data_IF_709896705647
#
_entry.id   IF_709896705647
#
_cell.length_a   1.000
_cell.length_b   1.000
_cell.length_c   1.000
_cell.angle_alpha   90.00
_cell.angle_beta   90.00
_cell.angle_gamma   90.00
#
_symmetry.space_group_name_H-M   'P 1'
#
loop_
_entity.id
_entity.type
_entity.pdbx_description
1 polymer ?
#
# COMPACT_ATOMS: atom_id res chain seq x y z
N UNK A 1 51.58 -8.35 -51.11
CA UNK A 1 50.60 -7.40 -50.46
C UNK A 1 49.42 -8.47 -49.81
N UNK A 2 49.84 -8.21 -48.30
CA UNK A 2 49.11 -8.71 -47.33
C UNK A 2 48.16 -8.03 -46.45
N UNK A 3 46.93 -8.38 -46.90
CA UNK A 3 46.04 -7.24 -45.92
C UNK A 3 45.89 -8.31 -44.88
N UNK A 4 46.13 -7.24 -44.03
CA UNK A 4 45.84 -7.70 -41.92
C UNK A 4 44.93 -6.81 -41.95
N UNK A 5 43.71 -7.69 -41.51
CA UNK A 5 42.69 -7.79 -40.90
C UNK A 5 42.75 -7.74 -39.70
N UNK A 6 42.46 -6.97 -38.37
CA UNK A 6 42.77 -6.77 -37.40
C UNK A 6 41.26 -6.99 -37.06
N UNK A 7 40.91 -7.92 -36.40
CA UNK A 7 39.84 -7.83 -35.39
C UNK A 7 40.42 -7.20 -34.13
N UNK A 8 39.36 -6.42 -33.74
CA UNK A 8 38.92 -6.16 -32.09
C UNK A 8 38.85 -6.69 -31.80
N UNK A 9 39.00 -7.41 -30.45
CA UNK A 9 38.42 -7.97 -29.64
C UNK A 9 38.18 -7.44 -28.58
N UNK A 10 36.59 -7.18 -28.32
CA UNK A 10 35.64 -6.73 -27.60
C UNK A 10 35.60 -7.95 -26.64
N UNK A 11 36.46 -7.86 -25.98
CA UNK A 11 36.44 -9.22 -24.61
C UNK A 11 35.25 -8.46 -23.55
N UNK A 12 34.36 -8.65 -24.21
CA UNK A 12 32.84 -8.50 -23.03
C UNK A 12 33.34 -9.43 -21.58
N UNK A 13 33.91 -8.52 -20.69
CA UNK A 13 33.95 -9.61 -19.52
C UNK A 13 32.43 -9.52 -18.75
N UNK A 14 32.12 -11.25 -18.53
CA UNK A 14 30.68 -11.29 -18.16
C UNK A 14 31.37 -11.16 -16.34
N UNK A 15 31.23 -10.44 -15.66
CA UNK A 15 31.49 -10.45 -14.14
C UNK A 15 30.57 -11.20 -13.73
N UNK A 16 30.66 -12.50 -13.25
CA UNK A 16 29.82 -13.43 -13.07
C UNK A 16 30.47 -13.13 -11.33
N UNK A 17 29.19 -13.11 -10.88
CA UNK A 17 29.02 -13.07 -9.20
C UNK A 17 30.26 -14.38 -8.64
N UNK A 18 31.22 -13.96 -7.90
CA UNK A 18 31.58 -14.63 -7.51
C UNK A 18 30.73 -15.97 -6.17
N UNK A 19 31.03 -17.19 -5.89
CA UNK A 19 29.94 -17.88 -5.19
C UNK A 19 30.50 -17.73 -3.31
N UNK A 20 31.60 -17.12 -3.51
CA UNK A 20 32.37 -16.99 -1.86
C UNK A 20 31.51 -15.22 -1.98
N UNK A 21 31.59 -14.91 -2.50
CA UNK A 21 30.82 -13.29 -1.83
C UNK A 21 29.63 -13.23 -1.73
N UNK A 22 28.88 -14.32 -2.56
CA UNK A 22 27.35 -14.24 -2.57
C UNK A 22 27.21 -15.12 -1.20
N UNK A 23 27.79 -15.68 -0.93
CA UNK A 23 28.05 -16.82 0.50
C UNK A 23 28.23 -15.71 1.29
N UNK A 24 29.28 -14.73 1.20
CA UNK A 24 29.25 -14.08 2.45
C UNK A 24 28.05 -12.93 2.90
N UNK A 25 27.31 -12.50 1.75
CA UNK A 25 26.68 -11.69 1.77
C UNK A 25 25.25 -12.44 2.59
N UNK A 26 25.07 -13.63 2.00
CA UNK A 26 23.71 -14.36 2.63
C UNK A 26 24.46 -14.54 4.22
N UNK A 27 25.43 -15.27 4.18
CA UNK A 27 25.81 -15.32 5.74
C UNK A 27 25.50 -13.82 6.74
N UNK A 28 26.15 -13.01 6.10
CA UNK A 28 25.76 -11.87 7.27
C UNK A 28 24.37 -10.73 7.24
N UNK A 29 23.52 -10.97 6.12
CA UNK A 29 22.49 -10.82 5.96
C UNK A 29 21.75 -11.66 7.20
N UNK A 30 21.95 -12.83 7.18
CA UNK A 30 21.54 -13.81 8.23
C UNK A 30 21.55 -13.65 9.58
N UNK A 31 22.89 -13.45 9.69
CA UNK A 31 23.14 -12.57 11.05
C UNK A 31 22.69 -11.26 11.40
N UNK A 32 22.61 -10.73 10.37
CA UNK A 32 21.79 -9.35 11.02
C UNK A 32 20.56 -9.89 11.13
N UNK A 33 19.58 -10.38 10.53
CA UNK A 33 18.46 -10.81 11.10
C UNK A 33 17.83 -11.56 12.81
N UNK A 34 19.34 -12.32 12.60
CA UNK A 34 18.78 -12.68 13.76
C UNK A 34 18.86 -11.69 15.37
N UNK A 35 20.01 -10.83 15.11
CA UNK A 35 20.87 -9.93 15.92
C UNK A 35 19.86 -8.42 15.93
N UNK A 36 18.86 -7.98 14.78
CA UNK A 36 18.15 -7.28 14.87
C UNK A 36 16.69 -7.23 15.75
N UNK A 37 16.35 -6.26 16.51
CA UNK A 37 15.24 -6.03 17.19
C UNK A 37 13.83 -6.40 16.11
N UNK A 38 12.78 -6.71 16.76
CA UNK A 38 11.78 -7.28 16.21
C UNK A 38 10.73 -5.70 16.14
N UNK A 39 10.81 -4.99 16.66
CA UNK A 39 10.51 -3.60 16.64
C UNK A 39 8.97 -4.18 17.45
N UNK A 40 8.02 -3.00 17.13
CA UNK A 40 6.57 -2.92 17.44
C UNK A 40 5.59 -4.30 16.61
N UNK A 41 5.25 -5.33 16.90
CA UNK A 41 4.60 -6.09 16.66
C UNK A 41 3.52 -5.88 15.47
N UNK A 42 3.52 -6.53 14.06
CA UNK A 42 2.91 -6.28 13.12
C UNK A 42 1.16 -7.23 13.52
N UNK A 43 0.33 -6.13 13.64
CA UNK A 43 -0.78 -7.18 13.66
C UNK A 43 -1.37 -8.20 12.63
N UNK A 44 -0.59 -7.66 11.00
CA UNK A 44 -0.75 -8.04 9.64
C UNK A 44 0.37 -9.81 10.31
N UNK A 45 1.04 -9.97 10.78
CA UNK A 45 1.21 -11.40 11.43
C UNK A 45 0.60 -12.10 11.81
N UNK A 46 -0.67 -11.65 12.36
CA UNK A 46 -2.09 -13.02 12.62
C UNK A 46 -2.83 -13.57 11.58
N UNK A 47 -2.47 -12.89 10.05
CA UNK A 47 -3.55 -12.63 9.41
C UNK A 47 -2.46 -13.66 8.09
N UNK A 48 -1.32 -13.39 8.18
CA UNK A 48 -0.36 -14.44 7.07
C UNK A 48 -1.00 -15.81 6.84
N UNK A 49 -1.21 -16.35 5.36
CA UNK A 49 -1.82 -17.42 5.45
C UNK A 49 -0.66 -18.71 5.98
N UNK A 50 -1.03 -19.97 5.97
CA UNK A 50 -0.29 -20.97 5.37
C UNK A 50 -0.14 -20.77 4.01
N UNK A 51 1.56 -21.40 3.64
CA UNK A 51 2.18 -21.36 2.57
C UNK A 51 2.10 -22.48 2.06
N UNK A 52 1.92 -23.17 1.19
CA UNK A 52 2.31 -24.58 0.59
C UNK A 52 2.42 -24.27 -0.59
N UNK A 53 1.90 -23.89 -1.60
CA UNK A 53 2.47 -24.33 -3.64
C UNK A 53 2.22 -23.15 -3.77
N UNK A 54 2.24 -21.81 -2.82
CA UNK A 54 1.97 -20.82 -3.08
C UNK A 54 2.62 -19.56 -2.80
N UNK A 55 3.85 -18.46 -3.34
CA UNK A 55 4.58 -17.64 -3.09
C UNK A 55 3.54 -16.59 -2.04
N UNK A 56 3.92 -16.47 -0.72
CA UNK A 56 3.23 -15.28 -0.33
C UNK A 56 3.96 -14.05 -0.29
N UNK A 57 3.50 -13.15 -1.08
CA UNK A 57 4.11 -11.46 -1.25
C UNK A 57 3.26 -10.90 -0.41
N UNK A 58 4.70 -10.07 0.69
CA UNK A 58 3.85 -8.80 1.46
C UNK A 58 4.87 -7.68 0.42
N UNK A 59 3.76 -6.99 0.08
CA UNK A 59 3.91 -5.91 -0.35
C UNK A 59 3.17 -4.48 0.05
N UNK A 60 3.45 -3.18 0.07
CA UNK A 60 2.86 -2.15 0.11
C UNK A 60 3.80 -0.61 -0.14
N UNK A 61 3.57 0.66 0.64
CA UNK A 61 4.39 1.47 0.36
C UNK A 61 6.04 1.66 1.05
N UNK A 62 6.93 2.16 0.51
CA UNK A 62 8.15 2.18 1.06
C UNK A 62 8.26 2.82 2.29
N UNK A 63 9.08 2.24 3.20
CA UNK A 63 9.45 2.21 4.70
C UNK A 63 7.66 2.07 5.74
N UNK A 64 7.02 1.66 5.03
CA UNK A 64 5.71 0.92 6.16
C UNK A 64 6.21 -0.62 7.00
N UNK A 65 7.46 -0.85 6.48
CA UNK A 65 7.79 -1.74 8.03
C UNK A 65 7.59 -3.36 7.17
N UNK A 66 7.57 -3.48 5.76
CA UNK A 66 7.52 -4.55 5.44
C UNK A 66 8.61 -5.89 5.62
N UNK A 67 10.04 -5.29 6.03
CA UNK A 67 11.03 -6.20 6.02
C UNK A 67 11.40 -6.72 7.61
N UNK A 68 10.06 -5.66 8.38
CA UNK A 68 10.18 -6.05 9.97
C UNK A 68 9.12 -7.01 10.17
N UNK A 69 7.91 -6.82 9.41
CA UNK A 69 7.04 -7.89 9.11
C UNK A 69 6.95 -9.05 8.53
N UNK A 70 8.70 -9.44 7.55
CA UNK A 70 9.18 -10.62 6.99
C UNK A 70 10.22 -11.02 8.06
N UNK A 71 10.62 -10.31 9.45
CA UNK A 71 11.68 -10.50 10.27
C UNK A 71 10.66 -11.73 11.72
N UNK A 72 9.66 -10.89 11.82
CA UNK A 72 8.38 -11.46 12.44
C UNK A 72 8.10 -12.45 12.26
N UNK A 73 7.67 -13.08 11.23
CA UNK A 73 7.39 -14.08 10.10
C UNK A 73 8.47 -15.21 10.24
N UNK A 74 9.83 -14.67 9.76
CA UNK A 74 10.93 -15.65 10.32
C UNK A 74 10.91 -16.07 11.35
N UNK A 75 10.96 -15.55 12.71
CA UNK A 75 11.24 -15.53 13.79
C UNK A 75 9.57 -16.63 14.16
N UNK A 76 8.62 -16.06 14.16
CA UNK A 76 6.90 -16.90 14.10
C UNK A 76 7.62 -18.34 13.49
N UNK A 77 7.85 -18.82 12.87
CA UNK A 77 8.41 -19.43 12.22
C UNK A 77 8.74 -20.71 12.56
N UNK A 78 9.80 -20.50 13.30
CA UNK A 78 10.81 -21.16 14.12
C UNK A 78 11.51 -22.60 13.49
N UNK A 79 11.65 -22.15 11.84
CA UNK A 79 12.17 -23.13 11.03
C UNK A 79 13.62 -22.19 10.19
N UNK A 80 14.64 -23.26 9.94
CA UNK A 80 15.74 -22.82 9.24
C UNK A 80 14.96 -22.37 8.12
N UNK A 81 15.95 -21.18 7.31
CA UNK A 81 15.49 -20.23 6.72
C UNK A 81 16.23 -19.59 6.26
N UNK A 82 16.42 -19.67 4.48
CA UNK A 82 17.37 -18.72 3.55
C UNK A 82 16.85 -17.49 3.55
N UNK A 83 17.53 -16.40 3.57
CA UNK A 83 17.00 -15.16 3.43
C UNK A 83 18.46 -14.09 2.78
N UNK A 84 17.62 -13.39 1.90
CA UNK A 84 18.47 -12.31 1.01
C UNK A 84 17.54 -10.82 0.73
N UNK A 85 18.29 -9.74 0.89
CA UNK A 85 17.63 -8.80 0.68
C UNK A 85 18.68 -8.24 -0.53
N UNK A 86 17.44 -7.92 -1.51
CA UNK A 86 18.10 -7.24 -2.98
C UNK A 86 18.44 -5.83 -2.99
N UNK A 87 18.27 -5.20 -1.94
CA UNK A 87 18.66 -4.14 -1.84
C UNK A 87 19.80 -3.44 -1.45
N UNK A 88 20.32 -4.75 -1.07
CA UNK A 88 22.27 -4.79 -0.33
C UNK A 88 22.95 -3.81 -1.86
N UNK A 89 23.94 -3.05 -1.29
CA UNK A 89 24.74 -2.48 -2.70
C UNK A 89 25.60 -3.80 -3.26
N UNK A 90 26.22 -4.85 -2.48
CA UNK A 90 26.53 -5.72 -2.94
C UNK A 90 26.19 -6.55 -4.14
N UNK A 91 24.99 -6.34 -4.46
CA UNK A 91 23.79 -7.09 -4.90
C UNK A 91 23.32 -6.38 -6.10
N UNK A 92 24.11 -5.21 -6.09
CA UNK A 92 23.84 -4.52 -7.67
C UNK A 92 23.96 -4.31 -8.39
N UNK A 93 24.59 -5.51 -8.67
CA UNK A 93 25.18 -6.18 -10.44
C UNK A 93 24.72 -7.69 -10.18
N UNK A 94 24.08 -8.14 -9.51
CA UNK A 94 23.43 -9.24 -9.48
C UNK A 94 22.50 -9.83 -10.92
N UNK A 95 22.67 -10.70 -11.48
CA UNK A 95 22.19 -10.24 -12.62
C UNK A 95 21.42 -12.41 -13.12
N UNK A 96 20.73 -12.68 -13.82
CA UNK A 96 20.07 -13.46 -14.31
C UNK A 96 21.26 -14.97 -14.42
N UNK A 97 22.41 -15.03 -14.72
CA UNK A 97 23.04 -15.88 -14.63
C UNK A 97 23.80 -16.79 -12.84
N UNK A 98 23.47 -15.21 -12.29
CA UNK A 98 23.99 -15.89 -10.36
C UNK A 98 22.51 -16.84 -9.85
N UNK A 99 21.85 -16.49 -10.50
CA UNK A 99 20.61 -17.68 -10.04
C UNK A 99 20.98 -19.06 -9.76
N UNK A 100 22.07 -19.65 -10.80
CA UNK A 100 22.94 -20.71 -10.53
C UNK A 100 23.70 -21.01 -9.35
N UNK A 101 24.05 -19.56 -8.88
CA UNK A 101 24.97 -19.65 -8.03
C UNK A 101 24.29 -19.86 -6.46
N UNK A 102 23.46 -18.73 -6.91
CA UNK A 102 22.13 -18.57 -5.42
C UNK A 102 21.63 -20.15 -5.28
N UNK A 103 21.43 -21.27 -6.26
CA UNK A 103 20.75 -22.58 -6.56
C UNK A 103 21.99 -22.95 -5.06
N UNK A 104 23.40 -23.27 -5.76
CA UNK A 104 24.77 -23.76 -5.30
C UNK A 104 24.19 -23.76 -3.95
N UNK A 105 24.20 -21.94 -3.05
CA UNK A 105 24.10 -22.29 -1.85
C UNK A 105 22.94 -22.78 -1.16
N UNK A 106 21.91 -22.66 -1.56
CA UNK A 106 20.45 -22.88 -0.82
C UNK A 106 20.72 -24.90 -1.07
N UNK A 107 21.25 -25.10 -1.77
CA UNK A 107 21.38 -26.36 -2.21
C UNK A 107 21.84 -26.84 -0.35
N UNK A 108 23.44 -26.51 -0.55
CA UNK A 108 24.26 -26.73 0.02
C UNK A 108 24.09 -26.68 1.70
N UNK A 109 22.74 -25.65 1.73
CA UNK A 109 22.14 -25.60 3.80
C UNK A 109 21.11 -26.02 3.72
N UNK A 110 20.89 -27.15 2.77
CA UNK A 110 19.18 -28.19 2.60
C UNK A 110 18.25 -27.38 3.37
N UNK A 111 17.83 -25.69 2.94
CA UNK A 111 16.61 -25.46 3.72
C UNK A 111 15.58 -25.01 2.04
N UNK A 112 14.47 -25.27 2.84
CA UNK A 112 13.38 -24.97 2.19
C UNK A 112 12.70 -24.22 2.26
N UNK A 113 13.09 -22.98 2.95
CA UNK A 113 11.89 -22.03 3.47
C UNK A 113 12.99 -20.71 2.83
N UNK A 114 12.02 -20.25 2.22
CA UNK A 114 13.27 -18.85 1.01
C UNK A 114 12.18 -17.35 1.81
N UNK A 115 13.08 -16.89 1.78
CA UNK A 115 12.48 -15.54 2.19
C UNK A 115 13.47 -14.06 1.62
N UNK A 116 12.81 -13.86 0.43
CA UNK A 116 13.48 -12.46 -0.75
C UNK A 116 13.19 -11.49 -0.25
N UNK A 117 13.50 -10.14 0.68
CA UNK A 117 13.33 -8.78 0.70
C UNK A 117 13.54 -8.25 -0.61
N UNK A 118 12.80 -7.30 -0.95
CA UNK A 118 12.94 -6.20 -1.80
C UNK A 118 13.35 -6.85 -3.54
N UNK A 119 12.90 -7.70 -3.66
CA UNK A 119 13.46 -8.90 -4.91
C UNK A 119 12.83 -8.01 -6.25
N UNK A 120 12.26 -6.92 -6.44
CA UNK A 120 11.90 -6.57 -7.81
C UNK A 120 12.86 -5.94 -8.23
N UNK A 121 14.16 -5.69 -7.57
CA UNK A 121 15.65 -5.54 -7.78
C UNK A 121 15.85 -6.22 -9.14
N UNK A 122 15.89 -7.85 -8.75
CA UNK A 122 16.84 -8.80 -9.11
C UNK A 122 15.68 -9.12 -10.37
N UNK A 123 16.76 -9.33 -11.37
CA UNK A 123 15.79 -9.19 -12.76
C UNK A 123 15.29 -10.95 -12.89
N UNK A 124 14.14 -10.96 -13.32
CA UNK A 124 13.73 -12.35 -13.85
C UNK A 124 13.09 -12.94 -12.85
N UNK A 125 13.13 -12.43 -11.63
CA UNK A 125 12.85 -13.03 -10.13
C UNK A 125 11.75 -13.54 -10.58
N UNK A 126 10.30 -13.29 -10.76
CA UNK A 126 9.28 -14.41 -10.90
C UNK A 126 9.59 -15.27 -11.82
N UNK A 127 10.19 -15.67 -12.90
CA UNK A 127 11.07 -17.00 -13.48
C UNK A 127 11.78 -17.96 -12.52
N UNK A 128 12.34 -16.96 -11.65
CA UNK A 128 12.98 -17.87 -10.55
C UNK A 128 12.67 -18.67 -9.07
N UNK A 129 11.14 -16.98 -8.71
CA UNK A 129 10.48 -17.99 -8.29
C UNK A 129 9.55 -19.05 -8.43
N UNK A 130 8.93 -19.04 -9.61
CA UNK A 130 8.45 -20.22 -9.96
C UNK A 130 8.94 -21.43 -10.15
N UNK A 131 10.55 -21.41 -10.76
CA UNK A 131 10.97 -22.73 -10.30
C UNK A 131 11.37 -23.20 -9.24
N UNK A 132 11.63 -22.55 -7.99
CA UNK A 132 11.66 -22.77 -6.41
C UNK A 132 10.33 -23.29 -6.04
N UNK A 133 9.20 -22.95 -6.23
CA UNK A 133 8.06 -23.55 -6.25
C UNK A 133 7.71 -24.79 -6.38
N UNK A 134 7.78 -24.91 -7.88
CA UNK A 134 8.27 -26.36 -8.79
C UNK A 134 8.88 -27.13 -8.28
N UNK A 135 10.10 -27.11 -7.27
CA UNK A 135 11.18 -27.82 -6.53
C UNK A 135 10.69 -28.06 -4.75
N UNK A 136 9.26 -27.31 -4.75
CA UNK A 136 8.73 -27.47 -3.67
C UNK A 136 9.18 -26.80 -2.09
N UNK A 137 10.01 -25.75 -2.51
CA UNK A 137 10.21 -24.39 -1.68
C UNK A 137 8.87 -23.69 -1.31
N UNK A 138 8.83 -23.40 0.53
CA UNK A 138 8.10 -22.35 0.71
C UNK A 138 9.08 -21.01 0.00
N UNK A 139 8.23 -20.07 -0.30
CA UNK A 139 8.98 -18.60 -0.60
C UNK A 139 7.96 -17.72 -0.56
N UNK A 140 8.65 -16.44 0.54
CA UNK A 140 8.30 -15.05 0.93
C UNK A 140 8.62 -14.41 -0.16
N UNK A 141 8.35 -13.22 -0.15
CA UNK A 141 9.20 -12.10 -0.83
C UNK A 141 8.62 -10.71 -0.39
N UNK A 142 9.13 -9.89 -0.03
CA UNK A 142 8.67 -8.27 -0.11
C UNK A 142 8.80 -7.42 -1.23
N UNK A 143 8.19 -6.56 -1.67
CA UNK A 143 8.20 -5.37 -2.63
C UNK A 143 7.30 -4.03 -2.56
N UNK A 144 7.96 -3.09 -2.96
CA UNK A 144 7.29 -1.45 -2.71
C UNK A 144 6.48 -1.44 -3.75
N UNK A 145 6.26 -2.38 -4.82
CA UNK A 145 5.62 -1.63 -5.62
C UNK A 145 4.63 -2.36 -6.04
N UNK A 146 3.08 -2.09 -6.51
CA UNK A 146 1.98 -3.05 -7.11
C UNK A 146 2.26 -3.59 -8.32
N UNK A 147 2.45 -2.89 -9.33
CA UNK A 147 2.28 -3.26 -10.54
C UNK A 147 3.63 -4.23 -11.07
N UNK A 148 4.67 -4.36 -10.19
CA UNK A 148 5.91 -5.22 -10.82
C UNK A 148 4.69 -6.74 -9.72
N UNK A 149 3.79 -6.39 -8.86
CA UNK A 149 3.65 -7.25 -8.00
C UNK A 149 2.58 -8.38 -8.87
N UNK A 150 1.62 -7.51 -9.65
CA UNK A 150 0.13 -8.23 -10.40
C UNK A 150 0.62 -8.20 -11.76
N UNK A 151 1.25 -7.18 -12.50
CA UNK A 151 1.47 -7.64 -14.00
C UNK A 151 2.52 -8.99 -13.95
N UNK A 152 3.57 -8.80 -13.33
CA UNK A 152 4.63 -9.60 -13.65
C UNK A 152 4.36 -11.16 -12.90
N UNK A 153 3.43 -10.84 -11.94
CA UNK A 153 2.96 -12.15 -11.08
C UNK A 153 1.75 -12.82 -12.17
N UNK A 154 0.76 -12.33 -12.40
CA UNK A 154 -0.30 -12.63 -13.31
C UNK A 154 0.37 -13.60 -14.63
N UNK A 155 1.52 -12.74 -15.37
CA UNK A 155 2.00 -13.80 -16.23
C UNK A 155 2.68 -14.76 -16.09
N UNK A 156 3.21 -14.59 -15.29
CA UNK A 156 4.81 -15.52 -14.75
C UNK A 156 4.72 -16.36 -13.97
N UNK A 157 4.18 -16.10 -12.55
CA UNK A 157 3.50 -17.06 -11.64
C UNK A 157 2.65 -17.92 -11.99
N UNK A 158 2.14 -17.37 -12.87
CA UNK A 158 0.57 -18.48 -13.17
C UNK A 158 -0.25 -18.22 -11.97
N UNK A 159 -0.58 -17.36 -10.98
CA UNK A 159 -2.04 -17.48 -10.25
C UNK A 159 -1.01 -18.40 -8.88
N UNK A 160 0.03 -18.41 -9.14
CA UNK A 160 0.57 -19.13 -7.51
C UNK A 160 0.99 -18.41 -6.70
N UNK A 161 0.30 -17.04 -6.13
CA UNK A 161 0.91 -16.65 -5.19
C UNK A 161 -0.35 -15.65 -4.40
N UNK A 162 -0.17 -15.48 -3.11
CA UNK A 162 -1.42 -14.93 -2.27
C UNK A 162 -0.54 -13.44 -2.24
N UNK A 163 -1.10 -12.01 -2.40
CA UNK A 163 -0.52 -10.83 -2.25
C UNK A 163 -1.26 -10.27 -1.00
N UNK A 164 -0.26 -9.94 0.39
CA UNK A 164 -0.94 -9.59 1.55
C UNK A 164 -0.40 -7.80 1.56
N UNK A 165 -1.23 -7.04 1.67
CA UNK A 165 -0.66 -5.34 1.10
C UNK A 165 -0.10 -5.08 3.14
N UNK A 166 1.16 -4.68 3.30
CA UNK A 166 1.09 -4.02 4.66
C UNK A 166 0.86 -2.43 4.25
N UNK A 167 0.44 -1.89 5.75
CA UNK A 167 0.42 -0.67 5.32
C UNK A 167 1.27 0.20 6.27
N UNK A 168 1.68 1.65 6.74
CA UNK A 168 2.23 2.15 7.99
C UNK A 168 1.28 1.81 9.20
N UNK A 169 1.43 2.14 10.35
CA UNK A 169 0.81 1.50 11.37
C UNK A 169 -0.32 2.44 11.56
N UNK A 170 -1.26 1.11 12.01
CA UNK A 170 -2.93 1.52 11.96
C UNK A 170 -3.08 2.22 13.92
N UNK A 171 -4.27 2.68 13.92
CA UNK A 171 -4.22 3.39 15.42
C UNK A 171 -3.51 2.10 16.52
N UNK A 172 -4.15 1.09 16.48
CA UNK A 172 -3.64 -0.06 17.37
C UNK A 172 -2.46 -0.64 17.18
N UNK A 173 -1.73 -0.48 16.03
CA UNK A 173 -0.22 -0.34 16.48
C UNK A 173 0.56 0.80 16.63
N UNK A 174 0.11 1.67 16.62
CA UNK A 174 0.24 2.99 17.81
C UNK A 174 0.41 3.47 18.86
N UNK A 175 -0.98 2.52 19.16
CA UNK A 175 -1.21 2.52 20.56
C UNK A 175 0.10 1.51 21.51
N UNK A 176 0.35 0.23 20.65
CA UNK A 176 1.28 -0.34 21.01
C UNK A 176 2.49 0.20 21.02
N UNK A 177 3.00 0.63 20.01
CA UNK A 177 4.39 1.56 19.95
C UNK A 177 4.39 2.86 20.95
N UNK A 178 3.74 3.68 21.01
CA UNK A 178 3.35 4.73 22.01
C UNK A 178 3.30 4.24 23.34
N UNK A 179 2.89 3.53 23.71
CA UNK A 179 2.76 2.95 24.94
C UNK A 179 1.02 3.07 25.56
N UNK A 180 0.30 3.92 24.70
CA UNK A 180 -1.01 4.43 24.96
C UNK A 180 -2.24 3.81 25.36
N UNK A 181 -2.87 4.16 25.97
CA UNK A 181 -4.00 3.92 26.04
C UNK A 181 -5.33 4.49 25.03
N UNK A 182 -6.01 3.78 24.28
CA UNK A 182 -7.02 4.23 23.39
C UNK A 182 -7.91 4.75 24.09
N UNK A 183 -8.01 5.73 23.29
CA UNK A 183 -9.47 6.95 23.51
C UNK A 183 -9.08 8.15 22.87
N UNK A 184 -9.82 9.47 22.92
CA UNK A 184 -9.87 10.41 22.06
C UNK A 184 -8.37 11.23 22.24
N UNK A 185 -7.25 11.19 23.54
CA UNK A 185 -6.44 11.93 23.44
C UNK A 185 -5.78 11.96 22.96
N UNK A 186 -5.40 9.76 22.47
CA UNK A 186 -4.44 9.23 21.86
C UNK A 186 -4.66 9.12 20.14
N UNK A 187 -6.19 9.27 20.10
CA UNK A 187 -6.20 9.14 18.38
C UNK A 187 -5.83 10.18 17.91
N UNK A 188 -6.22 11.86 18.70
CA UNK A 188 -5.97 12.98 18.04
C UNK A 188 -4.67 12.87 17.73
N UNK A 189 -3.59 12.66 19.01
CA UNK A 189 -2.01 12.25 18.25
C UNK A 189 -1.94 11.58 17.27
N UNK A 190 -2.67 10.39 16.95
CA UNK A 190 -2.30 9.50 16.05
C UNK A 190 -3.11 10.22 14.26
N UNK A 191 -3.72 11.06 14.67
CA UNK A 191 -4.56 11.85 13.93
C UNK A 191 -3.45 13.13 13.59
N UNK A 192 -2.63 13.77 14.27
CA UNK A 192 -1.78 14.54 13.71
C UNK A 192 -0.30 13.90 12.93
N UNK A 193 -0.28 12.64 13.44
CA UNK A 193 1.35 12.17 13.17
C UNK A 193 1.25 11.19 11.61
N UNK A 194 0.27 10.38 11.25
CA UNK A 194 -0.12 8.91 10.83
C UNK A 194 0.47 7.91 11.64
N UNK A 195 1.09 6.84 10.54
CA UNK A 195 1.54 5.97 11.34
C UNK A 195 2.58 5.77 10.59
N UNK A 196 3.64 6.26 9.92
CA UNK A 196 4.90 5.94 9.59
C UNK A 196 5.85 5.67 10.45
N UNK A 197 6.66 4.14 10.75
CA UNK A 197 7.14 4.04 12.18
C UNK A 197 8.24 4.79 12.26
N UNK A 198 8.98 5.38 11.03
CA UNK A 198 10.34 6.10 11.37
C UNK A 198 10.03 7.44 11.60
N UNK A 199 9.05 8.30 11.31
CA UNK A 199 8.54 9.51 11.45
C UNK A 199 8.33 9.70 12.88
N UNK A 200 7.32 8.42 13.21
CA UNK A 200 7.18 8.17 14.58
C UNK A 200 8.22 8.19 15.99
N UNK A 201 9.14 7.15 15.19
CA UNK A 201 10.43 6.93 16.05
C UNK A 201 11.05 8.36 16.11
N UNK A 202 11.42 9.04 15.13
CA UNK A 202 12.10 10.31 15.06
C UNK A 202 11.27 11.79 15.09
N UNK A 203 10.16 11.42 15.03
CA UNK A 203 9.33 12.67 15.10
C UNK A 203 10.16 14.18 14.51
N UNK A 204 10.65 13.91 12.73
CA UNK A 204 11.54 15.02 12.33
C UNK A 204 10.64 15.05 11.06
N UNK A 205 9.64 15.95 10.56
CA UNK A 205 8.93 15.97 9.98
C UNK A 205 9.65 15.66 8.70
N UNK A 206 10.41 15.90 8.28
CA UNK A 206 11.74 16.32 6.81
C UNK A 206 11.52 14.79 6.59
N UNK A 207 11.60 13.45 7.68
CA UNK A 207 11.50 11.84 7.16
C UNK A 207 9.85 12.24 6.42
N UNK A 208 8.72 12.23 6.85
CA UNK A 208 7.57 11.81 5.58
C UNK A 208 8.01 13.01 4.18
N UNK A 209 8.52 13.85 4.20
CA UNK A 209 8.73 14.62 3.23
C UNK A 209 10.21 14.16 1.99
N UNK A 210 11.51 13.74 2.94
CA UNK A 210 12.19 12.76 2.03
C UNK A 210 11.43 11.47 1.85
N UNK A 211 10.65 11.11 2.39
CA UNK A 211 10.18 9.70 1.98
C UNK A 211 9.06 10.05 0.87
N UNK A 212 7.93 10.89 0.46
CA UNK A 212 7.29 11.59 -0.23
C UNK A 212 8.57 11.49 -1.36
N UNK A 213 9.11 12.36 -1.55
CA UNK A 213 10.45 12.11 -2.36
C UNK A 213 10.47 10.79 -3.16
N UNK A 214 11.34 10.62 -2.48
CA UNK A 214 11.89 9.36 -2.68
C UNK A 214 10.98 8.22 -3.68
N UNK A 215 9.58 8.61 -2.81
CA UNK A 215 8.36 7.08 -3.82
C UNK A 215 8.08 7.83 -5.60
N UNK A 216 7.83 9.70 -5.34
CA UNK A 216 7.80 10.22 -6.84
C UNK A 216 9.09 9.95 -7.81
N UNK A 217 9.85 10.40 -7.00
CA UNK A 217 11.17 10.75 -7.71
C UNK A 217 11.90 9.04 -8.03
N UNK A 218 12.25 8.04 -7.28
CA UNK A 218 12.90 7.14 -7.36
C UNK A 218 11.59 6.10 -7.65
N UNK A 219 10.73 5.60 -6.75
CA UNK A 219 9.76 4.70 -7.37
C UNK A 219 8.75 4.93 -8.14
N UNK A 220 8.56 6.08 -8.63
CA UNK A 220 7.31 6.49 -9.96
C UNK A 220 8.41 7.07 -11.16
N UNK A 221 9.13 8.53 -10.98
CA UNK A 221 9.68 9.69 -12.03
C UNK A 221 10.54 8.21 -13.33
N UNK A 222 11.35 8.00 -12.20
CA UNK A 222 13.08 7.10 -12.78
C UNK A 222 12.01 6.03 -13.40
N UNK A 223 11.12 5.15 -12.71
CA UNK A 223 10.74 3.93 -12.77
C UNK A 223 10.00 3.58 -14.17
N UNK A 224 8.94 4.83 -14.27
CA UNK A 224 8.54 5.01 -15.17
C UNK A 224 8.52 6.08 -16.59
N UNK A 225 10.03 6.15 -16.40
CA UNK A 225 10.19 7.36 -16.95
C UNK A 225 9.96 8.34 -17.65
N UNK A 226 9.29 8.97 -16.33
CA UNK A 226 8.29 10.18 -16.53
C UNK A 226 9.27 11.87 -16.55
N UNK A 227 9.33 12.23 -17.81
CA UNK A 227 10.18 13.26 -18.15
C UNK A 227 9.87 14.52 -17.07
N UNK A 228 8.49 14.37 -16.92
CA UNK A 228 7.82 16.35 -16.38
C UNK A 228 7.42 16.09 -15.14
N UNK A 229 9.05 15.32 -14.06
CA UNK A 229 8.16 15.35 -12.62
C UNK A 229 8.12 16.46 -11.93
N UNK A 230 7.84 18.10 -12.91
CA UNK A 230 7.27 19.22 -11.69
C UNK A 230 5.64 18.81 -11.67
N UNK A 231 5.12 18.15 -13.08
CA UNK A 231 3.86 17.69 -13.51
C UNK A 231 3.51 16.98 -12.04
N UNK A 232 4.22 15.87 -12.32
CA UNK A 232 3.52 14.38 -11.44
C UNK A 232 3.45 15.35 -9.49
N UNK A 233 4.54 16.31 -9.51
CA UNK A 233 4.55 17.13 -8.32
C UNK A 233 3.41 17.87 -8.25
N UNK A 234 3.10 18.43 -9.00
CA UNK A 234 1.68 19.43 -8.73
C UNK A 234 0.42 18.55 -8.71
N UNK A 235 0.77 17.39 -9.75
CA UNK A 235 -0.75 16.47 -8.99
C UNK A 235 -1.00 16.13 -7.79
N UNK A 236 0.14 15.51 -8.00
CA UNK A 236 0.72 14.82 -5.84
C UNK A 236 -0.32 16.20 -4.62
N UNK A 237 0.50 17.38 -5.06
CA UNK A 237 -0.11 18.37 -3.80
C UNK A 237 -1.09 18.64 -4.32
N UNK A 238 -1.81 18.89 -5.50
CA UNK A 238 -3.28 19.22 -5.72
C UNK A 238 -4.35 17.83 -5.20
N UNK A 239 -3.73 16.57 -5.59
CA UNK A 239 -4.59 15.61 -4.68
C UNK A 239 -4.57 15.47 -3.25
N UNK A 240 -2.98 15.75 -3.04
CA UNK A 240 -3.23 15.98 -1.03
C UNK A 240 -4.13 17.19 -0.62
N UNK A 241 -4.55 17.82 -1.13
CA UNK A 241 -5.11 19.14 -0.81
C UNK A 241 -6.63 18.28 -0.67
N UNK A 242 -6.92 18.01 -2.03
CA UNK A 242 -8.55 16.99 -2.24
C UNK A 242 -8.75 15.90 -1.91
N UNK A 243 -8.06 15.44 -0.68
CA UNK A 243 -7.80 14.28 -0.35
C UNK A 243 -9.72 13.74 0.09
N UNK A 244 -10.31 12.74 -0.03
CA UNK A 244 -11.66 12.48 0.07
C UNK A 244 -12.73 13.36 -0.51
N UNK A 245 -11.94 13.54 -1.45
CA UNK A 245 -13.14 14.42 -2.55
C UNK A 245 -13.08 13.92 -4.04
N UNK A 246 -14.37 13.92 -4.70
CA UNK A 246 -13.91 13.82 -6.16
C UNK A 246 -13.44 14.18 -7.14
N UNK A 247 -12.80 13.65 -7.65
CA UNK A 247 -11.48 14.36 -8.74
C UNK A 247 -12.12 13.41 -10.05
N UNK A 248 -11.84 14.12 -10.90
CA UNK A 248 -12.22 13.54 -12.42
C UNK A 248 -10.38 14.18 -13.33
N UNK A 249 -10.03 13.33 -13.89
CA UNK A 249 -8.76 13.26 -15.02
C UNK A 249 -9.16 14.97 -15.72
N UNK A 250 -10.00 15.15 -16.49
CA UNK A 250 -10.33 16.03 -17.09
C UNK A 250 -9.68 17.46 -16.72
N UNK A 251 -10.24 17.80 -15.43
CA UNK A 251 -10.36 18.95 -14.40
C UNK A 251 -9.21 18.99 -14.55
N UNK A 252 -8.16 17.91 -14.09
CA UNK A 252 -6.63 17.93 -13.09
C UNK A 252 -5.77 18.06 -14.55
N UNK A 253 -5.75 17.67 -15.84
CA UNK A 253 -4.60 18.15 -17.08
C UNK A 253 -4.54 19.28 -16.43
N UNK A 254 -5.16 20.47 -16.44
CA UNK A 254 -4.68 22.02 -16.30
C UNK A 254 -4.07 22.30 -14.86
N UNK A 255 -4.58 21.80 -14.12
CA UNK A 255 -3.76 21.93 -12.79
C UNK A 255 -2.26 21.09 -13.01
N UNK A 256 -2.45 19.84 -13.35
CA UNK A 256 -0.76 19.43 -13.44
C UNK A 256 -0.36 20.44 -14.69
N UNK A 257 -0.62 20.56 -15.22
CA UNK A 257 0.09 21.50 -16.72
C UNK A 257 0.32 20.31 -17.60
N UNK A 258 -0.58 18.99 -18.26
CA UNK A 258 -0.43 18.33 -19.00
C UNK A 258 -1.08 18.22 -20.32
N UNK A 259 -0.46 18.03 -21.34
CA UNK A 259 -1.55 18.31 -22.53
C UNK A 259 -2.78 17.32 -23.02
N UNK A 260 -2.76 16.07 -22.01
CA UNK A 260 -3.01 14.91 -21.98
C UNK A 260 -3.87 14.80 -20.75
N UNK A 261 -5.56 14.21 -20.81
CA UNK A 261 -5.80 13.36 -19.48
C UNK A 261 -5.28 11.77 -19.43
N UNK A 262 -5.02 11.42 -20.84
CA UNK A 262 -4.11 10.02 -20.69
C UNK A 262 -3.13 9.96 -19.62
N UNK A 263 -2.31 11.09 -20.05
CA UNK A 263 -1.07 11.42 -18.80
C UNK A 263 -1.59 11.46 -17.11
N UNK A 264 -2.87 12.21 -16.97
CA UNK A 264 -3.10 12.08 -15.83
C UNK A 264 -3.49 10.64 -15.26
N UNK A 265 -4.19 9.74 -16.30
CA UNK A 265 -4.52 8.18 -15.58
C UNK A 265 -3.30 7.91 -15.61
N UNK A 266 -2.19 8.12 -16.49
CA UNK A 266 -1.00 6.95 -16.31
C UNK A 266 -0.68 7.24 -15.43
N UNK A 267 -0.39 8.69 -14.41
CA UNK A 267 0.16 9.19 -13.31
C UNK A 267 -0.76 8.91 -12.31
N UNK A 268 -2.22 8.36 -12.26
CA UNK A 268 -2.93 7.84 -11.49
C UNK A 268 -2.34 6.42 -11.26
N UNK A 269 -2.41 5.64 -12.02
CA UNK A 269 -2.27 4.50 -11.93
C UNK A 269 -0.69 4.27 -11.04
N UNK A 270 0.43 4.90 -11.88
CA UNK A 270 1.82 5.11 -11.13
C UNK A 270 1.27 5.35 -9.35
N UNK A 271 0.83 6.21 -8.85
CA UNK A 271 0.37 6.74 -7.60
C UNK A 271 -0.29 5.36 -7.15
N UNK A 272 -1.06 4.94 -7.74
CA UNK A 272 -1.58 3.37 -6.96
C UNK A 272 -0.53 2.43 -7.08
N UNK A 273 0.24 2.26 -8.03
CA UNK A 273 1.14 0.96 -8.25
C UNK A 273 2.73 1.39 -7.05
N UNK A 274 2.75 2.50 -6.29
CA UNK A 274 3.74 2.45 -5.31
C UNK A 274 2.86 2.95 -4.31
N UNK A 275 1.40 2.44 -3.96
CA UNK A 275 0.95 2.58 -2.79
C UNK A 275 0.78 3.73 -2.15
N UNK A 276 1.20 4.82 -3.10
CA UNK A 276 1.37 6.30 -2.19
C UNK A 276 -0.62 6.83 -2.10
N UNK A 277 -1.79 6.49 -2.56
CA UNK A 277 -2.94 6.60 -2.83
C UNK A 277 -3.71 5.58 -3.29
N UNK A 278 -5.23 5.60 -3.20
CA UNK A 278 -6.13 4.69 -3.58
C UNK A 278 -7.31 5.59 -4.49
N UNK A 279 -7.71 5.16 -5.44
CA UNK A 279 -9.00 5.88 -6.12
C UNK A 279 -9.99 4.89 -6.02
N UNK A 280 -11.20 5.20 -5.02
CA UNK A 280 -12.39 4.17 -4.63
C UNK A 280 -13.23 5.10 -5.77
N UNK A 281 -13.94 4.06 -6.07
CA UNK A 281 -15.10 4.69 -7.59
C UNK A 281 -16.32 4.51 -7.07
N UNK A 282 -17.32 5.18 -7.44
CA UNK A 282 -18.60 4.73 -7.47
C UNK A 282 -19.04 3.53 -7.81
N UNK A 283 -19.78 2.99 -6.78
CA UNK A 283 -21.08 2.25 -6.80
C UNK A 283 -22.10 2.32 -8.07
N UNK A 284 -21.73 1.58 -9.19
CA UNK A 284 -22.41 1.49 -10.37
C UNK A 284 -22.62 -0.01 -10.44
N UNK A 285 -24.09 -0.53 -11.06
CA UNK A 285 -23.93 -2.38 -11.88
C UNK A 285 -22.95 -2.07 -13.01
N UNK A 286 -23.10 -1.48 -13.95
CA UNK A 286 -22.60 -0.98 -14.97
C UNK A 286 -20.73 -0.37 -14.91
N UNK A 287 -20.15 -1.70 -15.08
CA UNK A 287 -18.85 -1.38 -15.12
C UNK A 287 -18.24 0.08 -16.09
N UNK A 288 -19.07 0.39 -16.87
CA UNK A 288 -18.99 1.30 -17.98
C UNK A 288 -19.03 2.79 -16.90
N UNK A 289 -20.37 2.90 -16.14
CA UNK A 289 -20.83 3.99 -15.26
C UNK A 289 -20.13 4.06 -14.06
N UNK A 290 -19.31 3.24 -14.03
CA UNK A 290 -18.30 2.86 -12.41
C UNK A 290 -17.12 3.74 -13.38
N UNK A 291 -16.63 3.24 -14.52
CA UNK A 291 -15.37 4.16 -14.87
C UNK A 291 -15.24 5.50 -15.17
N UNK A 292 -16.18 5.99 -15.90
CA UNK A 292 -16.73 7.08 -16.50
C UNK A 292 -16.87 8.40 -14.72
N UNK A 293 -17.37 7.98 -14.01
CA UNK A 293 -17.68 8.45 -12.73
C UNK A 293 -16.56 8.97 -12.32
N UNK A 294 -16.51 10.30 -11.71
CA UNK A 294 -15.31 10.85 -11.18
C UNK A 294 -14.72 10.09 -9.60
N UNK A 295 -13.86 9.72 -9.15
CA UNK A 295 -13.03 8.62 -8.23
C UNK A 295 -12.80 9.75 -7.05
N UNK A 296 -13.40 9.08 -6.14
CA UNK A 296 -12.36 9.73 -4.37
C UNK A 296 -10.89 9.08 -4.29
N UNK A 297 -10.40 10.33 -3.88
CA UNK A 297 -8.65 10.39 -3.09
C UNK A 297 -8.56 9.92 -1.95
N UNK A 298 -7.97 8.68 -1.82
CA UNK A 298 -7.18 8.78 -0.58
C UNK A 298 -6.04 8.59 -0.22
N UNK A 299 -5.21 8.81 0.48
CA UNK A 299 -3.61 8.72 0.79
C UNK A 299 -3.84 7.26 1.75
N UNK A 300 -2.52 6.58 1.32
CA UNK A 300 -2.23 4.95 2.46
C UNK A 300 -2.06 5.86 4.22
N UNK A 301 -1.40 7.07 4.16
CA UNK A 301 -1.14 7.54 5.52
C UNK A 301 -1.61 9.09 5.58
N UNK A 302 -2.27 9.41 6.71
CA UNK A 302 -2.55 10.65 6.64
C UNK A 302 -1.26 12.14 6.92
N UNK A 303 0.04 11.08 7.06
CA UNK A 303 0.76 11.67 7.31
C UNK A 303 1.18 12.39 5.92
N UNK A 304 1.21 11.83 4.88
CA UNK A 304 1.48 12.03 3.82
C UNK A 304 0.58 13.79 3.04
N UNK A 305 -0.55 13.95 3.34
CA UNK A 305 -1.52 14.91 3.31
C UNK A 305 -0.85 15.92 4.11
N UNK A 306 -0.44 15.63 4.95
CA UNK A 306 0.34 17.22 5.89
C UNK A 306 1.80 17.30 4.78
N UNK A 307 2.77 16.93 4.27
CA UNK A 307 3.67 17.35 4.11
C UNK A 307 2.91 17.73 2.34
N UNK A 308 2.55 18.05 1.98
CA UNK A 308 1.78 18.77 0.91
C UNK A 308 1.85 20.25 1.41
N UNK A 309 2.39 21.01 3.14
CA UNK A 309 1.94 22.30 3.16
C UNK A 309 0.41 22.69 3.71
N UNK A 310 -0.65 21.81 3.25
CA UNK A 310 -2.07 22.52 4.08
C UNK A 310 -2.44 21.96 5.64
N UNK A 311 -3.12 23.14 5.83
CA UNK A 311 -3.37 23.62 7.56
C UNK A 311 -4.33 22.26 8.03
N UNK A 312 -4.69 22.10 9.38
CA UNK A 312 -5.42 20.42 9.52
C UNK A 312 -6.23 20.98 9.58
N UNK A 313 -6.80 22.70 10.34
CA UNK A 313 -8.23 22.63 10.88
C UNK A 313 -9.22 22.70 10.01
N UNK A 314 -8.75 22.96 8.44
CA UNK A 314 -9.75 23.27 7.87
C UNK A 314 -9.85 22.04 6.76
N UNK A 315 -9.27 20.79 7.21
CA UNK A 315 -9.61 20.08 6.33
C UNK A 315 -9.39 18.89 7.09
N UNK A 316 -9.88 18.44 9.03
CA UNK A 316 -10.08 17.80 9.32
C UNK A 316 -11.17 16.62 8.97
N UNK A 317 -12.14 16.90 8.37
CA UNK A 317 -13.51 16.19 7.73
C UNK A 317 -12.76 15.15 7.26
N UNK A 318 -11.73 15.71 5.89
CA UNK A 318 -11.42 14.91 4.68
C UNK A 318 -10.64 13.80 5.27
N UNK A 319 -9.42 14.34 6.41
CA UNK A 319 -8.70 13.67 7.03
C UNK A 319 -9.10 12.52 7.48
N UNK A 320 -10.73 12.53 8.56
CA UNK A 320 -11.01 11.74 9.45
C UNK A 320 -11.53 10.75 8.11
N UNK A 321 -11.92 10.96 6.83
CA UNK A 321 -12.76 9.87 5.84
C UNK A 321 -11.45 9.24 5.39
N UNK A 322 -10.28 10.02 5.10
CA UNK A 322 -9.03 9.19 4.58
C UNK A 322 -8.01 8.07 5.76
N UNK A 323 -8.68 8.65 7.67
CA UNK A 323 -8.16 8.11 8.30
C UNK A 323 -9.43 6.47 8.18
N UNK A 324 -10.51 6.58 7.90
CA UNK A 324 -12.02 5.57 8.04
C UNK A 324 -11.75 4.58 6.74
N UNK A 325 -10.97 5.35 5.58
CA UNK A 325 -10.78 4.54 4.59
C UNK A 325 -9.90 3.40 4.91
N UNK A 326 -8.51 4.39 5.18
CA UNK A 326 -7.62 3.32 5.81
C UNK A 326 -7.96 2.11 6.42
N UNK A 327 -8.54 2.17 7.57
CA UNK A 327 -9.00 1.30 8.42
C UNK A 327 -10.21 0.38 7.70
N UNK A 328 -10.78 0.74 6.90
CA UNK A 328 -12.18 -0.48 6.18
C UNK A 328 -11.11 -0.95 4.93
N UNK A 329 -10.05 -0.37 4.47
CA UNK A 329 -9.01 -1.06 3.21
C UNK A 329 -8.29 -2.01 4.36
N UNK A 330 -8.03 -1.85 5.45
CA UNK A 330 -7.22 -2.99 6.30
C UNK A 330 -7.80 -4.20 6.65
N UNK A 331 -9.75 -4.00 6.91
CA UNK A 331 -10.14 -4.98 7.51
C UNK A 331 -10.91 -5.69 6.26
N UNK A 332 -11.30 -4.96 5.10
CA UNK A 332 -11.85 -5.89 4.00
C UNK A 332 -11.23 -5.52 2.26
N UNK A 333 -10.23 -4.61 2.50
CA UNK A 333 -9.58 -4.67 1.04
C UNK A 333 -8.88 -5.96 0.83
N UNK A 334 -8.62 -6.14 0.15
CA UNK A 334 -7.70 -6.84 -1.17
C UNK A 334 -7.09 -6.16 -1.93
N UNK A 335 -6.07 -6.22 -2.82
CA UNK A 335 -5.03 -5.52 -4.22
C UNK A 335 -5.85 -5.50 -5.11
N UNK A 336 -6.51 -6.62 -5.20
CA UNK A 336 -7.46 -7.19 -6.36
C UNK A 336 -8.78 -6.64 -5.86
N UNK A 337 -9.48 -7.13 -4.77
CA UNK A 337 -10.78 -6.99 -4.80
C UNK A 337 -11.44 -5.28 -4.58
N UNK A 338 -12.21 -5.03 -5.00
CA UNK A 338 -12.48 -3.78 -4.51
C UNK A 338 -14.07 -3.88 -4.11
N UNK A 339 -13.87 -3.87 -2.64
CA UNK A 339 -14.60 -4.08 -1.84
C UNK A 339 -15.21 -2.97 -1.62
N UNK A 340 -14.73 -1.28 -1.34
CA UNK A 340 -14.94 -0.09 -1.02
C UNK A 340 -15.43 0.53 -2.14
N UNK A 341 -16.46 1.21 -1.95
CA UNK A 341 -17.17 2.03 -3.20
C UNK A 341 -17.61 3.31 -2.38
N UNK A 342 -17.76 4.79 -3.21
CA UNK A 342 -19.04 5.46 -2.64
C UNK A 342 -20.15 5.08 -3.30
N UNK A 343 -21.11 5.89 -2.81
CA UNK A 343 -22.28 5.75 -3.52
C UNK A 343 -23.05 7.29 -3.50
N UNK A 344 -23.52 7.90 -4.73
CA UNK A 344 -23.84 9.26 -5.21
C UNK A 344 -25.24 9.35 -5.96
N UNK A 345 -26.10 9.62 -5.72
CA UNK A 345 -27.40 9.30 -6.86
C UNK A 345 -28.00 11.13 -6.58
N UNK A 346 -28.25 11.86 -7.95
CA UNK A 346 -28.74 13.13 -7.83
C UNK A 346 -27.50 14.07 -6.87
N UNK A 347 -28.31 14.73 -5.55
CA UNK A 347 -27.94 14.98 -4.62
C UNK A 347 -27.43 14.55 -3.06
N UNK A 348 -27.26 13.07 -2.96
CA UNK A 348 -27.29 12.30 -2.26
C UNK A 348 -25.40 11.70 -2.44
N UNK A 349 -24.80 11.76 -1.52
CA UNK A 349 -23.61 10.97 -1.38
C UNK A 349 -23.31 10.43 -0.53
N UNK A 350 -23.00 9.31 -0.15
CA UNK A 350 -22.50 8.18 0.93
C UNK A 350 -21.10 8.00 0.71
N UNK A 351 -19.93 8.29 1.87
CA UNK A 351 -19.00 8.18 1.55
C UNK A 351 -17.92 6.70 1.36
N UNK A 352 -18.66 5.78 1.82
CA UNK A 352 -18.68 3.79 1.86
C UNK A 352 -19.40 3.22 1.43
N UNK A 353 -19.56 2.68 0.71
CA UNK A 353 -20.43 1.02 0.51
C UNK A 353 -19.59 0.34 0.55
N UNK A 354 -19.31 -0.66 1.29
CA UNK A 354 -18.65 -2.08 1.85
C UNK A 354 -18.95 -3.20 1.60
N UNK A 355 -18.28 -3.95 1.07
CA UNK A 355 -19.17 -5.33 0.06
C UNK A 355 -20.47 -5.39 -0.20
N UNK A 356 -20.49 -4.86 -1.52
CA UNK A 356 -21.96 -4.07 -1.92
C UNK A 356 -21.99 -5.32 -2.58
N UNK A 357 -21.59 -6.55 -3.08
CA UNK A 357 -21.45 -7.56 -3.45
C UNK A 357 -22.06 -9.16 -2.96
N UNK A 358 -21.94 -8.77 -1.06
CA UNK A 358 -22.26 -10.01 -0.37
C UNK A 358 -23.09 -9.45 0.66
N UNK A 359 -22.85 -8.56 2.13
CA UNK A 359 -23.11 -8.17 3.08
C UNK A 359 -22.76 -6.59 2.92
N UNK A 360 -23.35 -6.13 2.35
CA UNK A 360 -23.38 -5.02 2.46
C UNK A 360 -23.48 -3.60 3.35
N UNK A 361 -22.81 -3.06 3.92
CA UNK A 361 -22.50 -1.90 4.62
C UNK A 361 -22.42 -0.47 4.53
N UNK A 362 -23.37 0.65 4.51
CA UNK A 362 -23.46 1.92 4.12
C UNK A 362 -22.70 2.64 5.38
N UNK A 363 -21.35 3.11 5.50
CA UNK A 363 -20.40 4.31 6.23
C UNK A 363 -20.44 5.42 5.53
N UNK A 364 -21.11 6.88 6.41
CA UNK A 364 -20.89 7.94 6.59
C UNK A 364 -19.73 8.73 7.22
N UNK A 365 -18.74 9.56 7.04
CA UNK A 365 -17.46 10.15 7.97
C UNK A 365 -18.06 11.55 8.05
N UNK A 366 -18.14 11.88 9.12
CA UNK A 366 -17.97 13.70 9.29
C UNK A 366 -17.48 13.62 10.65
N UNK A 367 -16.69 15.21 10.64
CA UNK A 367 -16.08 15.65 12.35
C UNK A 367 -17.09 15.54 13.33
N UNK A 368 -18.25 16.17 13.35
CA UNK A 368 -19.14 16.53 14.09
C UNK A 368 -20.49 16.31 13.11
N UNK A 369 -21.22 15.77 14.17
CA UNK A 369 -23.16 16.11 13.25
C UNK A 369 -23.17 17.51 14.34
N UNK A 370 -23.60 18.37 13.54
CA UNK A 370 -24.15 19.66 14.18
C UNK A 370 -25.73 20.25 13.05
N UNK A 371 -26.27 21.17 13.76
CA UNK A 371 -27.64 21.67 13.00
C UNK A 371 -27.18 21.95 11.42
N UNK A 372 -26.19 22.30 10.66
CA UNK A 372 -25.71 22.89 9.43
C UNK A 372 -25.77 21.67 8.83
N UNK A 373 -24.88 20.75 9.35
CA UNK A 373 -24.96 19.06 8.41
C UNK A 373 -25.25 17.64 8.39
N UNK A 374 -26.15 17.89 9.83
CA UNK A 374 -27.22 16.52 9.77
C UNK A 374 -27.94 16.31 8.94
N UNK A 375 -28.43 17.16 8.33
CA UNK A 375 -29.89 16.71 7.37
C UNK A 375 -28.84 16.17 6.21
N UNK A 376 -27.93 16.56 5.46
CA UNK A 376 -26.94 16.44 4.24
C UNK A 376 -26.66 14.96 4.98
N UNK A 377 -25.83 14.79 5.78
CA UNK A 377 -25.03 13.64 6.07
C UNK A 377 -25.95 12.77 6.32
N UNK A 378 -27.07 12.88 6.94
CA UNK A 378 -28.03 11.62 7.36
C UNK A 378 -28.80 11.41 5.55
N UNK A 379 -29.32 12.66 4.74
CA UNK A 379 -29.50 12.29 3.55
C UNK A 379 -28.77 11.07 2.73
N UNK A 380 -27.81 11.29 2.48
CA UNK A 380 -26.41 10.63 2.29
C UNK A 380 -26.94 9.12 2.35
N UNK A 381 -27.05 8.90 3.82
CA UNK A 381 -26.52 7.65 4.27
C UNK A 381 -27.63 6.82 3.44
N UNK A 382 -28.78 7.66 3.91
CA UNK A 382 -30.58 7.18 4.38
C UNK A 382 -30.62 6.35 2.60
N UNK A 383 -30.18 7.23 1.25
CA UNK A 383 -30.40 7.13 0.12
C UNK A 383 -29.68 5.60 0.12
N UNK A 384 -28.40 5.68 0.52
CA UNK A 384 -27.50 4.52 0.01
C UNK A 384 -28.02 3.30 0.59
N UNK A 385 -28.75 3.05 2.21
CA UNK A 385 -29.04 2.42 2.89
C UNK A 385 -30.75 1.82 2.11
N UNK A 386 -31.33 2.64 1.01
CA UNK A 386 -32.56 2.45 0.75
C UNK A 386 -32.08 1.65 -0.35
N UNK A 387 -30.99 2.18 -1.32
CA UNK A 387 -30.79 1.24 -2.16
C UNK A 387 -29.97 -0.05 -2.24
N UNK A 388 -29.55 -0.23 -1.11
CA UNK A 388 -28.84 -1.82 -0.71
C UNK A 388 -29.63 -2.59 0.42
N UNK A 389 -31.38 -1.72 0.52
CA UNK A 389 -32.37 -2.40 1.03
C UNK A 389 -31.44 -2.47 2.59
N UNK A 390 -30.88 -1.81 3.37
CA UNK A 390 -30.47 -1.87 4.62
C UNK A 390 -30.87 -1.07 5.82
N UNK A 391 -31.13 -2.02 6.91
CA UNK A 391 -31.74 -1.06 7.99
C UNK A 391 -31.05 -0.92 9.27
N UNK A 392 -29.21 -0.84 8.92
CA UNK A 392 -28.91 -0.46 9.80
C UNK A 392 -27.21 0.34 8.79
N UNK A 393 -27.18 1.86 9.74
CA UNK A 393 -25.78 2.22 8.69
C UNK A 393 -25.59 2.85 10.01
N UNK A 394 -24.15 3.67 8.99
CA UNK A 394 -23.30 4.06 10.25
C UNK A 394 -22.41 5.75 10.39
N UNK A 395 -22.37 6.24 11.29
CA UNK A 395 -21.78 7.71 10.96
C UNK A 395 -20.71 7.33 12.22
N UNK A 396 -19.55 8.13 11.21
CA UNK A 396 -18.19 7.59 12.07
C UNK A 396 -17.95 9.21 12.52
N UNK A 397 -17.47 9.76 13.96
CA UNK A 397 -17.33 10.62 13.85
C UNK A 397 -15.94 11.01 14.35
N UNK A 398 -15.53 12.29 14.71
CA UNK A 398 -14.18 12.51 15.79
C UNK A 398 -14.48 11.85 16.96
N UNK A 399 -15.43 12.37 18.28
CA UNK A 399 -15.80 12.00 18.91
C UNK A 399 -17.29 11.73 19.54
N UNK A 400 -18.19 11.76 18.91
CA UNK A 400 -19.86 11.82 18.93
C UNK A 400 -20.34 10.49 19.24
N UNK A 401 -21.03 10.21 20.04
CA UNK A 401 -22.04 8.97 19.86
C UNK A 401 -23.47 9.58 20.06
N UNK A 402 -24.39 9.01 19.42
CA UNK A 402 -25.50 9.00 19.06
C UNK A 402 -26.20 7.81 18.43
N UNK A 403 -27.76 7.92 18.32
CA UNK A 403 -28.41 6.85 17.65
C UNK A 403 -29.66 7.41 16.98
N UNK A 404 -29.69 7.84 15.89
CA UNK A 404 -30.90 8.08 14.67
C UNK A 404 -31.66 7.26 14.55
N UNK A 405 -33.04 7.15 15.06
CA UNK A 405 -33.59 5.90 14.19
C UNK A 405 -34.84 6.54 13.23
N UNK A 406 -35.48 6.37 11.57
CA UNK A 406 -36.31 6.94 10.95
C UNK A 406 -36.77 5.77 10.61
N UNK A 407 -38.36 5.80 11.03
CA UNK A 407 -39.05 4.53 10.57
C UNK A 407 -38.26 3.13 11.06
N UNK A 408 -37.90 2.34 10.23
CA UNK A 408 -37.31 1.05 10.20
C UNK A 408 -35.58 1.02 10.03
N UNK A 409 -35.02 2.17 9.98
CA UNK A 409 -33.96 2.20 9.90
C UNK A 409 -33.11 2.98 11.12
N UNK A 410 -32.12 2.06 11.47
CA UNK A 410 -30.79 2.72 12.63
C UNK A 410 -29.75 2.81 12.14
N UNK A 411 -29.69 4.27 12.88
CA UNK A 411 -27.84 4.84 12.10
C UNK A 411 -27.29 4.87 13.81
N UNK A 412 -26.28 4.31 13.53
CA UNK A 412 -25.50 4.17 14.81
C UNK A 412 -24.19 5.25 14.47
N UNK A 413 -24.31 6.50 15.11
CA UNK A 413 -23.29 7.61 15.42
C UNK A 413 -21.70 7.15 16.40
N UNK A 414 -20.85 7.25 16.06
CA UNK A 414 -19.59 6.96 16.89
C UNK A 414 -18.51 7.08 16.76
N UNK A 415 -17.28 7.05 17.23
CA UNK A 415 -16.43 7.66 17.16
C UNK A 415 -15.40 7.07 16.38
N UNK A 416 -14.55 6.73 14.91
CA UNK A 416 -14.32 5.91 14.19
C UNK A 416 -13.35 5.33 14.61
N UNK A 417 -12.47 6.09 16.12
CA UNK A 417 -11.20 4.94 17.08
C UNK A 417 -11.86 3.98 17.70
N UNK A 418 -12.79 4.47 18.11
CA UNK A 418 -14.02 3.14 18.79
C UNK A 418 -14.27 2.16 17.53
N UNK A 419 -14.89 2.78 16.43
CA UNK A 419 -15.46 1.41 15.27
C UNK A 419 -14.20 0.64 14.75
N UNK A 420 -13.07 0.96 14.97
CA UNK A 420 -12.08 0.04 14.32
C UNK A 420 -11.16 -0.68 15.01
N UNK A 421 -11.90 -0.70 16.09
CA UNK A 421 -11.03 -1.64 17.89
C UNK A 421 -10.26 -3.01 17.02
#
# INVERSE_FOLDING_TARGET
MSTVLTYSNFCVYFYYMQKAKLNEIYLSQVENIKDTDDGVFRLALNFLPDIKNHALVISGVRRCGKSTLLRQFIKKTGKPFFYLNFDDLRLLEFSVSDYGILDEIIDETGIKFIFFDEIQTAANWELYVRQKLDQGFKVVLTGSNASLLSRELGTKLTGRHIVKELFPFSYSEYLTFSKAKRGYNSFKKYFQTGGFPEYLKLKNPEILTQLQKDILYRDIAVRYNVSDERSLQRLYVFLASHAGSLISPSKLKDVAGVKSHTTILEYFSYFENSYLLSLVQKFAWSQKAQSLAPKKVYFTDIGFIRTAGFTFSENAGHILENFAFNELRRKYGSFDDKQIYYYAEGNCECDFVVNPFTVPMCIQVCLKLDSDNTERELKGLLAAMDFFKLKKGIILTENSHDVFVQEDKRIEIMPAWEYFE
#
